data_IF_589201458771
#
_entry.id   IF_589201458771
#
_cell.length_a   1.000
_cell.length_b   1.000
_cell.length_c   1.000
_cell.angle_alpha   90.00
_cell.angle_beta   90.00
_cell.angle_gamma   90.00
#
_symmetry.space_group_name_H-M   'P 1'
#
loop_
_entity.id
_entity.type
_entity.pdbx_description
1 polymer ?
#
# COMPACT_ATOMS: atom_id res chain seq x y z
N UNK A 1 -5.46 10.30 -20.36
CA UNK A 1 -4.38 10.58 -21.46
C UNK A 1 -3.82 9.47 -21.67
N UNK A 2 -3.81 8.45 -22.72
CA UNK A 2 -2.55 7.33 -22.73
C UNK A 2 -1.71 8.08 -24.21
N UNK A 3 -0.78 8.20 -22.91
CA UNK A 3 0.50 8.04 -23.92
C UNK A 3 0.71 7.53 -24.91
N UNK A 4 0.93 7.86 -26.20
CA UNK A 4 1.39 6.64 -27.21
C UNK A 4 2.65 6.32 -26.75
N UNK A 5 4.04 7.12 -25.59
CA UNK A 5 4.88 6.93 -25.59
C UNK A 5 5.46 5.90 -24.05
N UNK A 6 4.67 5.68 -23.42
CA UNK A 6 4.46 5.15 -21.56
C UNK A 6 3.38 4.37 -21.47
N UNK A 7 3.65 3.08 -20.99
CA UNK A 7 2.40 2.57 -20.29
C UNK A 7 2.55 2.82 -18.73
N UNK A 8 1.90 3.04 -18.14
CA UNK A 8 1.66 2.96 -16.26
C UNK A 8 0.75 1.60 -16.35
N UNK A 9 1.49 1.06 -14.93
CA UNK A 9 0.84 -0.13 -14.12
C UNK A 9 0.86 0.05 -13.16
N UNK A 10 0.03 -0.28 -11.88
CA UNK A 10 0.10 -0.46 -10.58
C UNK A 10 0.48 -1.68 -9.84
N UNK A 11 1.01 -2.25 -9.05
CA UNK A 11 1.51 -3.29 -8.81
C UNK A 11 0.48 -4.24 -7.64
N UNK A 12 0.20 -3.06 -6.84
CA UNK A 12 -0.93 -3.29 -5.99
C UNK A 12 -2.37 -3.32 -6.24
N UNK A 13 -3.11 -4.20 -5.92
CA UNK A 13 -4.50 -4.13 -6.13
C UNK A 13 -5.61 -2.52 -6.20
N UNK A 14 -4.69 -1.85 -5.10
CA UNK A 14 -5.51 -0.84 -4.97
C UNK A 14 -7.07 -1.35 -4.27
N UNK A 15 -8.04 -0.07 -4.31
CA UNK A 15 -9.70 -0.77 -4.07
C UNK A 15 -10.28 -2.15 -4.98
N UNK A 16 -9.84 -2.58 -5.69
CA UNK A 16 -9.75 -3.78 -6.66
C UNK A 16 -9.69 -5.24 -5.82
N UNK A 17 -10.78 -6.20 -6.03
CA UNK A 17 -11.08 -7.59 -5.45
C UNK A 17 -9.67 -8.50 -6.44
N UNK A 18 -8.83 -7.52 -7.28
CA UNK A 18 -7.85 -8.56 -7.86
C UNK A 18 -6.42 -8.63 -7.41
N UNK A 19 -6.44 -9.93 -7.66
CA UNK A 19 -4.44 -10.67 -7.08
C UNK A 19 -3.91 -8.87 -7.27
N UNK A 20 -2.82 -8.85 -6.60
CA UNK A 20 -1.47 -7.92 -6.71
C UNK A 20 -0.72 -9.05 -7.72
N UNK A 21 -0.01 -7.89 -8.75
CA UNK A 21 0.86 -8.73 -9.46
C UNK A 21 2.37 -8.78 -8.50
N UNK A 22 3.01 -10.22 -9.42
CA UNK A 22 4.08 -10.71 -8.96
C UNK A 22 4.94 -10.04 -9.91
N UNK A 23 6.31 -9.50 -9.31
CA UNK A 23 7.61 -9.51 -10.50
C UNK A 23 7.43 -9.92 -11.54
N UNK A 24 7.51 -11.24 -11.39
CA UNK A 24 7.12 -11.87 -12.50
C UNK A 24 6.37 -11.67 -13.67
N UNK A 25 5.02 -11.20 -13.09
CA UNK A 25 3.93 -11.41 -14.22
C UNK A 25 4.00 -9.94 -14.79
N UNK A 26 4.71 -8.86 -13.78
CA UNK A 26 5.35 -7.75 -14.57
C UNK A 26 6.31 -7.16 -15.54
N UNK A 27 7.26 -8.45 -15.21
CA UNK A 27 7.85 -8.80 -16.73
C UNK A 27 7.30 -9.55 -17.59
N UNK A 28 6.42 -10.64 -17.23
CA UNK A 28 5.38 -10.63 -18.57
C UNK A 28 4.62 -9.77 -19.35
N UNK A 29 4.12 -9.11 -18.54
CA UNK A 29 3.41 -8.01 -19.33
C UNK A 29 4.48 -6.65 -20.05
N UNK A 30 5.36 -6.41 -19.55
CA UNK A 30 6.17 -4.97 -19.97
C UNK A 30 6.77 -6.07 -21.65
N UNK A 31 7.00 -7.60 -21.63
CA UNK A 31 7.44 -8.14 -22.54
C UNK A 31 6.72 -8.15 -23.60
N UNK A 32 5.46 -8.30 -23.79
CA UNK A 32 3.93 -8.39 -24.33
C UNK A 32 4.31 -7.02 -25.20
N UNK A 33 4.08 -5.51 -23.75
CA UNK A 33 4.03 -4.36 -24.30
C UNK A 33 5.45 -4.15 -25.29
N UNK A 34 6.47 -4.37 -25.07
CA UNK A 34 7.67 -4.06 -26.04
C UNK A 34 7.68 -4.87 -26.92
N UNK A 35 6.93 -5.85 -27.23
CA UNK A 35 6.58 -6.78 -28.62
C UNK A 35 5.62 -6.13 -29.49
N UNK A 36 5.17 -5.66 -29.15
CA UNK A 36 3.76 -4.39 -29.48
C UNK A 36 4.91 -3.10 -30.18
N UNK A 37 5.24 -2.85 -29.02
CA UNK A 37 5.89 -1.39 -29.03
C UNK A 37 7.34 -1.86 -28.40
N UNK A 38 8.89 -1.78 -29.29
CA UNK A 38 9.53 -1.93 -28.91
C UNK A 38 10.13 -0.85 -28.40
N UNK A 39 9.68 0.35 -28.25
CA UNK A 39 10.54 1.53 -27.99
C UNK A 39 9.96 2.43 -26.28
N UNK A 40 8.57 1.64 -26.79
CA UNK A 40 7.73 1.75 -25.35
C UNK A 40 8.23 1.85 -24.29
N UNK A 41 8.04 3.08 -23.32
CA UNK A 41 8.53 3.47 -21.87
C UNK A 41 7.37 2.57 -20.89
N UNK A 42 7.67 1.70 -20.03
CA UNK A 42 6.91 1.15 -19.09
C UNK A 42 7.17 1.24 -17.80
N UNK A 43 6.30 2.05 -16.82
CA UNK A 43 6.50 2.15 -15.93
C UNK A 43 5.38 1.62 -14.67
N UNK A 44 6.29 1.28 -13.76
CA UNK A 44 5.52 0.72 -12.58
C UNK A 44 5.24 1.61 -11.07
N UNK A 45 4.15 1.50 -10.76
CA UNK A 45 3.89 1.95 -9.67
C UNK A 45 3.73 0.65 -8.54
N UNK A 46 5.12 1.14 -7.90
CA UNK A 46 5.73 -0.12 -6.69
C UNK A 46 4.88 0.00 -5.84
N UNK A 47 4.01 1.39 -5.18
CA UNK A 47 3.73 1.28 -4.24
C UNK A 47 3.05 -0.01 -3.38
N UNK A 48 3.57 -0.40 -2.28
CA UNK A 48 2.80 -1.45 -1.40
C UNK A 48 3.90 -2.92 -1.67
N UNK A 49 4.35 -2.57 -3.11
CA UNK A 49 5.00 -4.01 -3.31
C UNK A 49 6.45 -4.18 -2.86
N UNK A 50 7.01 -3.04 -2.60
CA UNK A 50 8.47 -3.26 -2.31
C UNK A 50 8.68 -4.29 -1.10
N UNK A 51 10.01 -4.92 -1.03
CA UNK A 51 10.82 -5.69 -0.41
C UNK A 51 9.52 -6.90 -0.31
N UNK A 52 8.25 -7.18 -0.51
CA UNK A 52 7.73 -8.42 -0.85
C UNK A 52 8.37 -9.37 -1.81
N UNK A 53 9.31 -9.29 -2.55
CA UNK A 53 9.79 -10.51 -2.90
C UNK A 53 11.53 -9.92 -3.00
N UNK A 54 12.14 -11.11 -3.77
CA UNK A 54 13.67 -10.57 -3.65
C UNK A 54 14.15 -9.81 -4.65
N UNK A 55 13.56 -9.51 -5.66
CA UNK A 55 13.69 -8.61 -6.76
C UNK A 55 12.59 -7.70 -7.08
N UNK A 56 12.85 -6.91 -7.95
CA UNK A 56 11.64 -5.53 -7.91
C UNK A 56 11.62 -5.49 -9.32
N UNK A 57 10.28 -4.58 -10.01
CA UNK A 57 9.77 -4.45 -11.24
C UNK A 57 10.98 -4.39 -12.19
N UNK A 58 11.91 -2.89 -11.81
CA UNK A 58 13.31 -2.82 -12.38
C UNK A 58 14.30 -3.86 -13.03
N UNK A 59 14.23 -5.22 -12.50
CA UNK A 59 15.02 -6.80 -12.61
C UNK A 59 14.21 -7.20 -13.51
N UNK A 60 13.16 -6.40 -14.04
CA UNK A 60 12.26 -7.52 -15.40
C UNK A 60 12.30 -6.74 -16.60
N UNK A 61 12.46 -5.46 -16.74
CA UNK A 61 12.53 -4.94 -17.61
C UNK A 61 11.62 -3.54 -17.54
N UNK A 62 11.09 -2.96 -16.58
CA UNK A 62 10.34 -1.76 -16.01
C UNK A 62 11.69 -0.82 -16.36
N UNK A 63 11.01 -0.01 -17.05
CA UNK A 63 12.23 1.25 -17.58
C UNK A 63 12.03 2.17 -16.43
N UNK A 64 10.98 2.48 -15.73
CA UNK A 64 10.74 3.11 -14.41
C UNK A 64 9.98 2.83 -13.75
N UNK A 65 10.55 2.58 -12.36
CA UNK A 65 9.62 2.23 -11.01
C UNK A 65 9.54 3.40 -9.76
N UNK A 66 8.36 3.59 -9.74
CA UNK A 66 8.34 4.89 -8.97
C UNK A 66 7.17 4.41 -7.24
N UNK A 67 7.51 4.68 -6.66
CA UNK A 67 6.67 4.53 -5.08
C UNK A 67 6.94 5.58 -3.87
N UNK A 68 6.16 5.65 -2.81
CA UNK A 68 6.35 6.50 -1.66
C UNK A 68 6.82 6.16 -0.98
N UNK A 69 7.61 7.12 -0.03
CA UNK A 69 8.85 7.03 0.72
C UNK A 69 7.98 6.81 2.28
N UNK A 70 6.61 7.62 2.27
CA UNK A 70 5.96 7.35 3.72
C UNK A 70 4.96 5.98 3.25
N UNK A 71 5.11 4.98 2.71
CA UNK A 71 5.18 3.34 2.59
C UNK A 71 5.94 2.32 2.78
N UNK A 72 5.97 1.25 2.20
CA UNK A 72 7.16 0.37 2.58
C UNK A 72 8.82 0.77 2.52
N UNK A 73 8.84 2.01 2.03
CA UNK A 73 10.93 2.14 1.71
C UNK A 73 11.03 2.93 2.39
N UNK A 74 10.05 3.38 3.10
CA UNK A 74 10.16 4.84 4.39
C UNK A 74 10.36 4.00 5.71
N UNK A 75 9.92 2.27 5.79
CA UNK A 75 10.20 2.03 7.16
C UNK A 75 9.46 2.25 8.51
N UNK A 76 8.46 3.28 8.06
CA UNK A 76 7.78 4.40 9.04
C UNK A 76 8.44 5.70 9.54
N UNK A 77 9.32 5.72 8.97
CA UNK A 77 10.34 6.66 9.60
C UNK A 77 11.01 7.86 8.75
N UNK A 78 10.49 7.89 7.25
CA UNK A 78 10.22 8.62 6.11
C UNK A 78 9.04 9.74 6.35
N UNK A 79 8.84 10.86 6.55
CA UNK A 79 7.93 11.85 7.04
C UNK A 79 7.07 12.17 5.87
N UNK A 80 7.71 11.90 4.07
CA UNK A 80 7.30 12.52 3.18
C UNK A 80 8.15 11.96 2.16
N UNK A 81 7.77 12.25 0.79
CA UNK A 81 8.60 11.64 -0.01
C UNK A 81 8.24 10.89 -1.17
N UNK A 82 8.96 10.73 -2.47
CA UNK A 82 8.77 9.95 -3.36
C UNK A 82 10.16 9.18 -3.97
N UNK A 83 10.07 7.87 -4.32
CA UNK A 83 11.88 7.64 -5.09
C UNK A 83 10.84 7.39 -6.88
N UNK A 84 11.79 7.41 -7.64
CA UNK A 84 12.05 7.20 -8.74
C UNK A 84 13.24 5.98 -9.06
N UNK A 85 13.39 5.53 -9.47
CA UNK A 85 14.59 4.35 -10.37
C UNK A 85 14.23 3.58 -11.22
N UNK A 86 15.34 3.57 -12.40
CA UNK A 86 15.32 2.97 -13.41
C UNK A 86 16.39 3.75 -14.33
N UNK A 87 16.26 3.75 -15.61
CA UNK A 87 17.11 4.15 -16.80
C UNK A 87 17.36 5.54 -16.09
N UNK A 88 19.04 5.53 -16.24
CA UNK A 88 19.70 7.07 -15.98
C UNK A 88 18.95 8.45 -17.15
N UNK A 89 18.83 7.91 -18.32
CA UNK A 89 18.19 8.95 -19.33
C UNK A 89 16.96 9.38 -18.72
N UNK A 90 15.80 8.60 -18.26
CA UNK A 90 14.77 8.98 -17.70
C UNK A 90 14.82 9.92 -16.37
N UNK A 91 15.47 9.02 -15.26
CA UNK A 91 16.11 9.42 -14.05
C UNK A 91 16.26 10.65 -14.54
N UNK A 92 17.10 11.29 -15.07
CA UNK A 92 17.54 12.71 -15.29
C UNK A 92 16.37 13.84 -16.17
N UNK A 93 15.86 13.20 -16.96
CA UNK A 93 14.72 13.53 -17.47
C UNK A 93 13.25 14.28 -16.24
N UNK A 94 13.50 13.33 -15.18
CA UNK A 94 12.19 13.33 -14.17
C UNK A 94 12.81 14.98 -13.37
N UNK A 95 14.56 14.76 -13.04
CA UNK A 95 15.03 15.61 -12.18
C UNK A 95 14.65 16.90 -12.78
N UNK A 96 15.01 17.17 -13.85
CA UNK A 96 14.94 18.02 -14.73
C UNK A 96 13.25 18.53 -14.61
N UNK A 97 12.22 18.20 -14.50
CA UNK A 97 10.63 18.54 -14.48
C UNK A 97 10.58 19.00 -12.83
N UNK A 98 11.25 17.79 -12.12
CA UNK A 98 11.37 18.39 -10.59
C UNK A 98 11.31 19.36 -9.98
N UNK A 99 12.54 19.93 -10.24
CA UNK A 99 12.93 21.13 -9.42
C UNK A 99 12.68 22.48 -10.80
N UNK A 100 13.06 23.33 -10.79
CA UNK A 100 13.33 24.86 -11.52
C UNK A 100 14.15 24.09 -12.87
N UNK A 101 13.76 25.10 -13.97
CA UNK A 101 14.43 24.82 -15.46
C UNK A 101 15.89 25.18 -15.39
N UNK A 102 16.78 24.15 -15.71
CA UNK A 102 17.92 24.50 -15.76
C UNK A 102 18.89 23.76 -13.96
N UNK A 103 18.42 23.74 -13.52
CA UNK A 103 18.86 23.22 -12.38
C UNK A 103 18.90 21.26 -12.13
N UNK A 104 18.41 20.97 -12.57
CA UNK A 104 18.21 18.97 -12.34
C UNK A 104 18.30 18.63 -10.81
N UNK A 105 19.23 17.53 -10.64
CA UNK A 105 19.04 17.36 -9.23
C UNK A 105 19.88 17.34 -8.81
N UNK A 106 20.91 18.74 -9.02
CA UNK A 106 22.04 19.18 -8.12
C UNK A 106 21.77 20.34 -6.72
N UNK A 107 20.55 20.53 -6.98
CA UNK A 107 19.98 21.47 -6.43
C UNK A 107 18.42 20.95 -6.08
N UNK A 108 18.44 20.91 -4.44
CA UNK A 108 16.73 20.59 -3.96
C UNK A 108 16.67 20.49 -2.65
N UNK A 109 15.67 20.72 -2.28
CA UNK A 109 15.51 20.94 -1.02
C UNK A 109 15.01 19.69 -0.08
N UNK A 110 16.16 19.14 0.26
CA UNK A 110 16.24 17.70 1.40
C UNK A 110 15.56 17.55 2.61
N UNK A 111 15.57 19.09 3.01
CA UNK A 111 14.60 19.31 4.14
C UNK A 111 15.40 19.21 5.55
N UNK A 112 16.47 18.25 5.49
CA UNK A 112 17.43 17.79 6.57
C UNK A 112 17.08 16.49 6.64
N UNK A 113 16.30 15.43 6.08
CA UNK A 113 15.52 14.29 6.29
C UNK A 113 16.12 13.29 5.76
N UNK A 114 17.42 13.61 5.28
CA UNK A 114 18.32 12.56 4.55
C UNK A 114 18.50 11.04 5.15
N UNK A 115 18.90 11.79 6.82
CA UNK A 115 19.25 10.43 7.97
C UNK A 115 17.87 9.53 8.32
N UNK A 116 16.32 10.37 8.07
CA UNK A 116 15.12 9.48 8.26
C UNK A 116 14.83 8.85 6.98
N UNK A 117 15.31 9.00 6.13
CA UNK A 117 15.08 8.76 4.84
C UNK A 117 16.06 7.22 4.57
N UNK A 118 17.55 7.45 4.90
CA UNK A 118 18.36 5.85 5.04
C UNK A 118 18.21 5.26 6.19
N UNK A 119 17.64 5.63 7.35
CA UNK A 119 17.10 4.66 8.70
C UNK A 119 16.37 4.14 8.36
N UNK A 120 15.26 4.74 7.99
CA UNK A 120 13.69 4.03 7.06
C UNK A 120 14.30 2.94 6.03
N UNK A 121 14.57 3.55 4.71
CA UNK A 121 15.05 2.14 4.03
C UNK A 121 16.10 1.14 4.68
N UNK A 122 16.44 1.57 5.35
CA UNK A 122 17.27 0.31 6.08
C UNK A 122 16.23 -0.38 6.88
N UNK A 123 15.63 0.08 7.54
CA UNK A 123 14.64 -0.68 8.63
C UNK A 123 13.77 -1.43 7.85
N UNK A 124 13.36 -0.84 6.42
CA UNK A 124 11.99 -1.36 5.64
C UNK A 124 11.60 -2.87 5.38
N UNK A 125 13.01 -3.78 5.17
CA UNK A 125 12.76 -5.19 4.92
C UNK A 125 11.89 -5.65 6.23
N UNK A 126 12.48 -5.18 7.81
CA UNK A 126 12.06 -5.86 8.74
C UNK A 126 10.65 -5.08 9.06
N UNK A 127 10.11 -4.17 8.60
CA UNK A 127 8.95 -3.46 8.61
C UNK A 127 7.73 -3.81 7.61
N UNK A 128 8.35 -4.51 6.37
CA UNK A 128 7.57 -4.75 5.86
C UNK A 128 7.45 -5.96 6.28
N UNK A 129 8.20 -7.31 6.79
CA UNK A 129 7.96 -8.21 7.10
C UNK A 129 6.89 -7.94 8.05
N UNK A 130 6.87 -7.48 9.25
CA UNK A 130 6.40 -7.37 9.99
C UNK A 130 4.44 -7.16 9.61
N UNK A 131 4.68 -5.79 8.52
CA UNK A 131 3.31 -6.10 7.70
C UNK A 131 2.63 -7.00 7.30
N UNK A 132 3.51 -8.41 6.61
CA UNK A 132 3.26 -9.18 5.72
C UNK A 132 2.67 -10.33 6.54
N UNK A 133 3.02 -9.97 7.40
CA UNK A 133 2.62 -11.10 8.73
C UNK A 133 1.56 -10.92 9.16
N UNK A 134 1.24 -9.39 9.53
CA UNK A 134 0.27 -8.76 9.99
C UNK A 134 -1.21 -8.81 9.31
N UNK A 135 -0.81 -8.97 7.93
CA UNK A 135 -1.45 -9.59 6.92
C UNK A 135 -2.16 -10.86 6.44
N UNK A 136 -1.47 -11.66 7.01
CA UNK A 136 -1.46 -13.14 6.93
C UNK A 136 -2.34 -13.57 8.24
N UNK A 137 -1.88 -12.97 9.39
CA UNK A 137 -2.94 -12.97 10.70
C UNK A 137 -4.19 -12.81 10.64
N UNK A 138 -4.33 -11.80 9.81
CA UNK A 138 -5.52 -10.99 9.28
C UNK A 138 -6.28 -11.66 8.82
N UNK A 139 -5.66 -12.44 7.37
CA UNK A 139 -6.88 -13.55 6.54
C UNK A 139 -6.89 -14.65 7.14
N UNK A 140 -6.12 -15.40 8.24
CA UNK A 140 -6.35 -16.36 9.27
C UNK A 140 -7.51 -16.44 9.74
N UNK A 141 -7.90 -14.88 10.83
CA UNK A 141 -8.30 -14.77 11.28
C UNK A 141 -10.03 -14.71 10.94
N UNK A 142 -10.15 -14.05 9.78
CA UNK A 142 -11.30 -13.29 9.06
C UNK A 142 -11.80 -14.59 8.29
N UNK A 143 -10.74 -15.44 7.49
CA UNK A 143 -11.35 -16.94 7.00
C UNK A 143 -11.76 -17.94 7.72
N UNK A 144 -11.14 -18.01 8.78
CA UNK A 144 -12.06 -18.76 10.01
C UNK A 144 -13.16 -18.47 10.19
N UNK A 145 -13.61 -17.19 10.31
CA UNK A 145 -15.00 -16.69 10.71
C UNK A 145 -15.86 -16.53 8.97
N UNK A 146 -15.80 -17.24 8.59
CA UNK A 146 -16.19 -17.64 7.08
C UNK A 146 -16.02 -16.06 6.07
N UNK A 147 -15.66 -14.88 6.14
CA UNK A 147 -15.29 -13.99 4.78
C UNK A 147 -14.33 -14.29 3.99
N UNK A 148 -14.48 -14.03 3.02
CA UNK A 148 -13.41 -14.27 1.54
C UNK A 148 -12.81 -13.31 1.78
N UNK A 149 -11.34 -13.39 1.58
CA UNK A 149 -10.18 -12.84 2.39
C UNK A 149 -9.17 -12.78 0.71
N UNK A 150 -8.88 -11.87 0.03
CA UNK A 150 -7.79 -11.26 -0.76
C UNK A 150 -6.44 -10.68 -0.50
N UNK A 151 -5.29 -11.55 -0.50
CA UNK A 151 -5.15 -13.09 -0.79
C UNK A 151 -5.58 -14.16 0.71
N UNK A 152 -5.72 -15.14 0.38
CA UNK A 152 -6.13 -16.28 1.19
C UNK A 152 -4.54 -16.17 1.95
N UNK A 153 -5.07 -16.85 3.25
CA UNK A 153 -4.32 -16.74 4.43
C UNK A 153 -2.59 -17.82 3.92
N UNK A 154 -2.79 -18.69 3.34
CA UNK A 154 -1.60 -19.60 2.80
C UNK A 154 -1.20 -19.58 1.25
N UNK A 155 -1.82 -18.21 0.55
CA UNK A 155 -1.59 -17.58 -0.47
C UNK A 155 0.23 -17.00 -0.44
N UNK A 156 0.59 -16.74 -1.92
CA UNK A 156 1.89 -16.16 -1.60
C UNK A 156 1.27 -14.83 -2.17
N UNK A 157 2.15 -13.82 -1.39
CA UNK A 157 2.09 -12.41 -1.44
C UNK A 157 2.44 -11.34 -2.11
N UNK A 158 2.70 -10.49 -2.92
CA UNK A 158 3.04 -9.36 -3.72
C UNK A 158 3.31 -8.06 -3.23
N UNK A 159 2.06 -7.63 -2.20
CA UNK A 159 2.07 -6.61 -1.09
C UNK A 159 1.75 -6.84 -0.44
N UNK A 160 2.04 -5.90 0.72
CA UNK A 160 1.55 -5.88 1.90
C UNK A 160 -0.60 -5.67 2.49
N UNK A 161 -0.72 -5.41 1.09
CA UNK A 161 -2.34 -5.34 1.56
C UNK A 161 -3.02 -6.42 1.87
N UNK A 162 -4.18 -6.51 3.10
CA UNK A 162 -4.93 -7.35 2.80
C UNK A 162 -6.75 -6.97 2.76
N UNK A 163 -7.21 -7.31 1.35
CA UNK A 163 -8.31 -7.38 1.52
C UNK A 163 -9.54 -8.34 2.25
N UNK A 164 -10.70 -7.87 2.84
CA UNK A 164 -11.47 -8.67 3.64
C UNK A 164 -13.11 -8.46 3.31
N UNK A 165 -13.69 -9.13 2.76
CA UNK A 165 -15.24 -8.69 2.10
C UNK A 165 -15.50 -8.96 3.35
N UNK A 166 -16.32 -7.87 4.01
CA UNK A 166 -17.24 -8.06 5.23
C UNK A 166 -18.85 -8.16 4.98
N UNK A 167 -19.43 -8.16 3.88
CA UNK A 167 -20.15 -8.10 2.89
C UNK A 167 -21.57 -6.83 3.46
N UNK A 168 -20.88 -5.82 4.35
CA UNK A 168 -21.73 -4.87 5.00
C UNK A 168 -21.20 -3.95 5.47
N UNK A 169 -22.08 -2.42 5.05
CA UNK A 169 -21.19 -1.29 5.20
C UNK A 169 -21.16 -1.28 7.20
N UNK A 170 -22.37 -1.88 7.98
CA UNK A 170 -22.20 -1.60 9.37
C UNK A 170 -20.63 -2.93 9.42
N UNK A 171 -19.91 -4.06 9.25
CA UNK A 171 -18.99 -4.53 9.24
C UNK A 171 -17.25 -3.85 8.92
N UNK A 172 -17.67 -2.97 7.74
CA UNK A 172 -16.73 -1.98 7.25
C UNK A 172 -16.06 -0.91 8.47
N UNK A 173 -17.36 -0.36 8.94
CA UNK A 173 -17.39 0.49 10.29
C UNK A 173 -16.90 0.09 11.12
N UNK A 174 -17.28 -1.49 11.62
CA UNK A 174 -16.85 -1.87 12.89
C UNK A 174 -15.12 -2.00 12.83
N UNK A 175 -15.03 -2.84 11.73
CA UNK A 175 -13.00 -3.09 11.45
C UNK A 175 -12.78 -1.65 11.26
N UNK A 176 -12.70 -0.49 10.81
CA UNK A 176 -12.32 0.28 10.66
C UNK A 176 -12.22 0.80 12.30
N UNK A 177 -13.27 0.76 13.07
CA UNK A 177 -13.52 1.84 14.46
C UNK A 177 -12.43 0.84 15.07
N UNK A 178 -12.32 -0.90 14.87
CA UNK A 178 -11.15 -1.48 15.97
C UNK A 178 -9.78 -0.95 15.49
N UNK A 179 -9.22 -0.96 14.25
CA UNK A 179 -8.19 -0.76 13.62
C UNK A 179 -7.70 0.61 14.53
N UNK A 180 -8.50 2.02 13.92
CA UNK A 180 -8.66 3.03 14.37
C UNK A 180 -8.04 3.16 16.32
N UNK A 181 -8.83 2.41 16.66
CA UNK A 181 -8.87 2.47 18.49
C UNK A 181 -7.32 1.95 18.83
N UNK A 182 -6.74 0.77 17.98
CA UNK A 182 -5.06 0.36 17.78
C UNK A 182 -4.22 1.37 17.46
N UNK A 183 -4.39 2.31 16.91
CA UNK A 183 -3.77 3.52 16.45
C UNK A 183 -2.59 3.80 16.94
N UNK A 184 -0.91 4.31 16.97
CA UNK A 184 -0.50 4.93 17.95
C UNK A 184 -0.78 6.46 18.56
N UNK A 185 -1.91 7.00 17.19
CA UNK A 185 -2.34 8.52 17.09
C UNK A 185 -3.25 8.85 16.83
N UNK A 186 -4.66 9.45 17.91
CA UNK A 186 -5.61 9.57 17.12
C UNK A 186 -6.80 8.52 17.51
N UNK A 187 -5.99 7.32 18.61
CA UNK A 187 -7.08 6.20 18.55
C UNK A 187 -8.16 6.82 19.15
N UNK A 188 -8.68 7.77 19.89
CA UNK A 188 -9.92 8.13 20.17
C UNK A 188 -10.87 8.48 19.39
N UNK A 189 -10.31 9.38 18.29
CA UNK A 189 -11.33 9.27 16.96
C UNK A 189 -12.27 8.30 16.74
N UNK A 190 -13.44 8.58 16.49
CA UNK A 190 -14.31 7.58 15.48
C UNK A 190 -14.25 7.71 14.15
N UNK A 191 -13.72 6.56 12.97
CA UNK A 191 -14.02 6.81 11.49
C UNK A 191 -15.31 6.59 11.28
N UNK A 192 -15.64 7.39 10.21
CA UNK A 192 -17.06 6.81 9.90
C UNK A 192 -16.61 7.52 7.90
N UNK A 193 -17.85 6.79 7.27
CA UNK A 193 -17.75 6.92 5.70
C UNK A 193 -17.78 8.34 5.37
N UNK A 194 -17.29 8.74 4.58
CA UNK A 194 -17.47 10.23 3.94
C UNK A 194 -17.11 10.32 2.44
N UNK A 195 -17.45 11.52 2.02
CA UNK A 195 -16.89 11.37 0.43
C UNK A 195 -15.34 11.73 0.33
N UNK A 196 -15.05 11.02 -0.67
CA UNK A 196 -13.63 11.16 -1.07
C UNK A 196 -13.62 11.83 -2.66
N UNK A 197 -12.85 12.74 -2.77
CA UNK A 197 -12.54 13.22 -4.48
C UNK A 197 -12.10 11.94 -5.34
N UNK A 198 -12.67 11.70 -6.12
CA UNK A 198 -12.02 10.74 -7.45
C UNK A 198 -13.05 9.13 -7.21
N UNK A 199 -13.83 9.36 -6.02
CA UNK A 199 -14.95 7.41 -5.90
C UNK A 199 -16.17 8.16 -6.04
N UNK A 200 -17.05 7.20 -6.53
CA UNK A 200 -18.17 7.40 -6.51
C UNK A 200 -18.82 7.23 -5.48
N UNK A 201 -18.41 6.11 -3.87
CA UNK A 201 -19.25 5.95 -2.87
C UNK A 201 -18.20 6.78 -1.73
N UNK A 202 -18.92 7.03 -1.09
CA UNK A 202 -18.50 7.35 0.56
C UNK A 202 -17.04 6.33 0.53
N UNK A 203 -15.65 6.71 1.11
CA UNK A 203 -14.94 6.07 1.44
C UNK A 203 -14.67 6.18 3.09
N UNK A 204 -14.45 4.48 3.90
CA UNK A 204 -14.10 4.84 5.45
C UNK A 204 -12.66 4.89 5.00
N UNK A 205 -12.06 5.43 6.26
CA UNK A 205 -10.48 5.31 7.38
C UNK A 205 -10.04 5.21 8.18
N UNK A 206 -9.60 4.57 8.62
CA UNK A 206 -8.82 4.30 9.71
C UNK A 206 -7.33 4.34 9.75
N UNK A 207 -7.16 5.41 9.82
CA UNK A 207 -5.50 5.63 9.87
C UNK A 207 -5.16 6.59 11.16
N UNK A 208 -4.34 6.03 12.28
CA UNK A 208 -3.96 6.94 12.91
C UNK A 208 -2.57 7.15 13.25
N UNK A 209 -1.60 7.57 12.27
CA UNK A 209 -0.32 7.10 12.08
C UNK A 209 0.50 8.38 12.10
N UNK A 210 1.93 8.40 12.56
CA UNK A 210 2.84 9.54 13.34
C UNK A 210 2.79 10.82 12.06
N UNK A 211 2.92 9.64 10.48
CA UNK A 211 2.81 10.18 9.43
C UNK A 211 1.64 9.96 8.83
N UNK A 212 0.97 11.18 8.38
CA UNK A 212 -0.40 11.26 7.41
C UNK A 212 -0.12 10.65 5.74
N UNK A 213 -1.00 9.37 5.79
CA UNK A 213 -1.15 8.93 4.88
C UNK A 213 -0.01 7.77 4.71
N UNK A 214 0.82 7.25 5.57
CA UNK A 214 1.64 6.52 6.12
C UNK A 214 0.77 5.07 5.86
N UNK A 215 0.72 4.46 5.81
CA UNK A 215 -0.25 3.06 5.08
C UNK A 215 0.95 1.66 6.01
N UNK A 216 1.92 2.22 5.99
CA UNK A 216 2.92 0.75 6.71
C UNK A 216 2.72 0.67 7.75
N UNK A 217 2.34 2.09 8.43
CA UNK A 217 2.55 1.79 10.11
C UNK A 217 0.88 1.07 11.02
N UNK A 218 -0.17 1.63 10.24
CA UNK A 218 -0.98 0.84 10.22
C UNK A 218 -2.50 1.68 9.82
N UNK A 219 -3.44 0.79 9.00
CA UNK A 219 -4.51 1.53 8.64
C UNK A 219 -5.16 0.52 7.97
N UNK A 220 -6.76 0.63 7.46
CA UNK A 220 -7.82 0.03 7.15
C UNK A 220 -8.68 0.91 6.63
N UNK A 221 -8.72 0.85 4.84
CA UNK A 221 -9.74 2.02 4.38
C UNK A 221 -10.71 1.10 3.46
N UNK A 222 -11.68 1.78 2.58
CA UNK A 222 -12.50 1.26 1.65
C UNK A 222 -13.43 2.07 1.33
N UNK A 223 -13.94 1.94 0.20
CA UNK A 223 -15.01 2.80 -0.51
C UNK A 223 -16.07 1.58 0.47
N UNK A 224 -17.30 2.21 0.32
CA UNK A 224 -18.99 1.75 1.38
C UNK A 224 -19.57 1.17 0.23
N UNK A 225 -18.99 0.38 -0.43
CA UNK A 225 -19.79 -0.01 -2.00
C UNK A 225 -19.80 -1.83 -2.04
N UNK A 226 -20.90 -2.54 -2.27
CA UNK A 226 -20.60 -3.83 -2.54
C UNK A 226 -19.25 -4.53 -3.40
N UNK A 227 -18.37 -5.13 -2.97
CA UNK A 227 -18.76 -6.67 -2.18
C UNK A 227 -18.67 -6.11 -0.73
N UNK A 228 -18.45 -4.35 0.21
CA UNK A 228 -18.00 -4.09 1.38
C UNK A 228 -16.55 -4.49 1.88
N UNK A 229 -15.82 -4.51 0.92
CA UNK A 229 -14.42 -5.33 1.25
C UNK A 229 -13.57 -3.86 1.76
N UNK A 230 -13.07 -4.19 3.29
CA UNK A 230 -11.59 -2.85 3.67
C UNK A 230 -10.52 -3.86 3.50
N UNK A 231 -9.62 -2.49 3.04
CA UNK A 231 -8.22 -2.99 2.74
C UNK A 231 -7.13 -2.73 3.88
N UNK A 232 -6.67 -3.97 4.73
CA UNK A 232 -5.81 -3.40 6.09
C UNK A 232 -4.34 -3.72 5.31
N UNK A 233 -3.50 -3.07 6.33
CA UNK A 233 -2.46 -2.98 5.94
C UNK A 233 -1.54 -2.26 6.60
N UNK A 234 -0.14 -2.36 6.67
CA UNK A 234 0.94 -2.19 7.61
C UNK A 234 1.08 -2.57 8.94
N UNK A 235 1.36 -2.15 10.07
CA UNK A 235 1.83 -2.53 11.45
C UNK A 235 3.60 -2.35 11.24
N UNK A 236 4.17 -1.06 12.09
CA UNK A 236 5.88 -1.43 12.05
C UNK A 236 6.07 -2.29 12.61
N UNK A 237 5.48 -2.78 13.84
CA UNK A 237 5.68 -3.99 14.26
C UNK A 237 4.46 -5.12 13.71
N UNK A 238 5.14 -6.38 14.07
CA UNK A 238 4.14 -7.47 14.34
C UNK A 238 2.81 -7.26 15.55
N UNK A 239 3.31 -6.64 16.66
CA UNK A 239 2.79 -6.98 17.99
C UNK A 239 1.45 -6.03 17.81
N UNK A 240 1.90 -4.79 16.88
CA UNK A 240 0.97 -3.98 16.79
C UNK A 240 -0.02 -3.83 15.38
N UNK A 241 0.13 -4.85 14.78
CA UNK A 241 -0.82 -5.22 13.69
C UNK A 241 -1.48 -6.16 14.12
N UNK A 242 -1.18 -6.86 15.08
CA UNK A 242 -2.02 -8.17 15.67
C UNK A 242 -2.60 -7.62 16.62
N UNK A 243 -2.86 -6.47 17.23
CA UNK A 243 -3.78 -5.57 18.27
C UNK A 243 -4.54 -5.10 17.73
N UNK A 244 -4.36 -4.65 16.25
CA UNK A 244 -5.37 -4.02 15.87
C UNK A 244 -6.16 -5.20 14.82
N UNK A 245 -5.79 -6.31 14.84
CA UNK A 245 -6.78 -7.07 14.04
C UNK A 245 -7.68 -7.90 15.40
N UNK A 246 -7.01 -7.53 16.31
CA UNK A 246 -7.88 -8.71 17.70
C UNK A 246 -8.68 -7.92 17.76
N UNK A 247 -8.40 -6.00 17.79
CA UNK A 247 -9.50 -4.61 18.22
C UNK A 247 -10.27 -4.63 17.18
N UNK A 248 -10.10 -4.93 15.87
CA UNK A 248 -11.50 -4.97 15.15
C UNK A 248 -12.37 -6.15 14.86
N UNK A 249 -11.83 -7.51 15.63
CA UNK A 249 -12.77 -8.63 16.15
C UNK A 249 -13.30 -8.24 17.25
N UNK A 250 -13.02 -7.64 18.16
CA UNK A 250 -13.85 -7.44 19.10
C UNK A 250 -14.76 -6.04 18.84
N UNK A 251 -14.00 -5.45 17.96
CA UNK A 251 -15.39 -4.49 17.47
C UNK A 251 -16.91 -4.84 16.92
N UNK A 252 -16.41 -5.95 15.92
CA UNK A 252 -17.16 -6.57 15.56
C UNK A 252 -18.34 -7.54 15.71
N UNK A 253 -17.22 -8.18 17.14
CA UNK A 253 -18.34 -9.13 18.27
C UNK A 253 -19.18 -8.54 18.97
N UNK A 254 -18.61 -6.66 19.67
CA UNK A 254 -19.17 -5.72 20.29
C UNK A 254 -20.82 -5.45 19.44
N UNK A 255 -20.57 -4.93 17.99
CA UNK A 255 -21.74 -5.15 17.38
C UNK A 255 -22.83 -6.22 16.83
N UNK A 256 -22.14 -7.63 16.91
CA UNK A 256 -23.14 -8.54 16.48
C UNK A 256 -22.86 -9.37 15.38
N UNK A 257 -22.25 -8.76 14.66
CA UNK A 257 -21.60 -9.10 13.24
C UNK A 257 -20.65 -10.49 13.04
N UNK A 258 -20.11 -10.77 14.15
CA UNK A 258 -19.36 -12.20 14.13
C UNK A 258 -19.58 -12.55 15.45
N UNK A 259 -19.65 -14.32 15.55
CA UNK A 259 -19.54 -15.06 16.94
C UNK A 259 -18.51 -15.61 17.11
N UNK A 260 -18.19 -16.09 18.35
CA UNK A 260 -17.16 -16.72 18.58
C UNK A 260 -17.52 -18.19 18.72
#
# INVERSE_FOLDING_TARGET
VGSEMCIRDRRSKGYATRPSFSVAQIGELIALCKQCKPDVICMVDNCYGEFTELIEPVNVGADLMVGSLIKNPGGGLAPTGGYICGRADLIERCARRLTAPGLGREVGANLGLLTQFYQGFFLAPTVVASAVKGAVFAANCYEKLGFHVIPGASEVRHDIIQAVELGSREGMIAFCKGIQAAAPVDSYVTPEPAPMPGYDSDVIMAAGAFVQGSSIELSADGPTRPPYAVYFQGGLTWYHAKLGILMSLQKMLEAGLISL
#
